data_IF_758569150532
#
_entry.id   IF_758569150532
#
_cell.length_a   1.000
_cell.length_b   1.000
_cell.length_c   1.000
_cell.angle_alpha   90.00
_cell.angle_beta   90.00
_cell.angle_gamma   90.00
#
_symmetry.space_group_name_H-M   'P 1'
#
loop_
_entity.id
_entity.type
_entity.pdbx_description
1 polymer ?
#
# COMPACT_ATOMS: atom_id res chain seq x y z
N UNK A 1 22.69 -3.17 -2.63
CA UNK A 1 22.19 -4.45 -2.48
C UNK A 1 20.54 -3.84 -3.07
N UNK A 2 20.10 -3.79 -3.83
CA UNK A 2 18.74 -3.93 -4.34
C UNK A 2 17.91 -5.06 -3.51
N UNK A 3 17.27 -4.38 -2.90
CA UNK A 3 16.03 -5.11 -1.85
C UNK A 3 15.25 -5.59 -3.12
N UNK A 4 14.69 -6.91 -3.56
CA UNK A 4 14.31 -7.46 -4.26
C UNK A 4 12.88 -7.28 -3.26
N UNK A 5 11.97 -6.74 -4.10
CA UNK A 5 10.09 -6.55 -3.66
C UNK A 5 9.40 -8.09 -3.32
N UNK A 6 10.18 -8.91 -3.90
CA UNK A 6 9.39 -10.41 -3.50
C UNK A 6 9.96 -10.74 -2.07
N UNK A 7 11.50 -11.11 -2.11
CA UNK A 7 11.57 -11.51 -1.05
C UNK A 7 11.62 -10.77 0.20
N UNK A 8 11.16 -9.08 0.14
CA UNK A 8 10.58 -8.54 1.21
C UNK A 8 8.90 -8.20 1.10
N UNK A 9 8.88 -9.58 1.85
CA UNK A 9 7.39 -10.11 2.01
C UNK A 9 6.28 -9.35 3.15
N UNK A 10 7.20 -8.08 3.36
CA UNK A 10 6.66 -7.27 4.36
C UNK A 10 6.91 -5.93 3.66
N UNK A 11 6.57 -5.22 2.51
CA UNK A 11 6.46 -3.71 2.31
C UNK A 11 6.02 -2.97 2.82
N UNK A 12 6.30 -2.61 4.18
CA UNK A 12 5.96 -1.32 5.12
C UNK A 12 4.77 -0.15 4.74
N UNK A 13 3.98 -0.19 5.09
CA UNK A 13 3.10 1.15 5.00
C UNK A 13 3.64 1.92 4.78
N UNK A 14 4.75 2.59 5.47
CA UNK A 14 5.38 3.82 5.37
C UNK A 14 6.25 3.32 4.20
N UNK A 15 7.14 2.26 3.60
CA UNK A 15 7.69 2.19 2.83
C UNK A 15 6.69 2.69 1.14
N UNK A 16 5.50 2.04 1.28
CA UNK A 16 4.58 1.72 0.38
C UNK A 16 4.41 3.53 -0.12
N UNK A 17 3.84 4.12 1.40
CA UNK A 17 3.55 5.33 1.07
C UNK A 17 4.67 5.98 0.15
N UNK A 18 5.90 6.63 0.78
CA UNK A 18 6.98 7.04 -0.11
C UNK A 18 7.22 6.09 -1.63
N UNK A 19 7.14 5.18 -1.66
CA UNK A 19 7.45 4.84 -2.90
C UNK A 19 6.18 5.11 -4.29
N UNK A 20 4.90 5.35 -3.45
CA UNK A 20 3.53 5.34 -4.43
C UNK A 20 2.72 6.35 -4.05
N UNK A 21 3.22 8.16 -4.11
CA UNK A 21 2.83 8.94 -3.28
C UNK A 21 1.74 9.58 -4.13
N UNK A 22 0.54 9.05 -5.22
CA UNK A 22 -0.31 8.92 -5.52
C UNK A 22 -1.27 7.78 -5.17
N UNK A 23 -1.07 7.23 -4.23
CA UNK A 23 -1.90 6.30 -4.15
C UNK A 23 -3.32 6.30 -3.00
N UNK A 24 -3.65 7.70 -2.74
CA UNK A 24 -4.67 8.08 -2.24
C UNK A 24 -5.34 8.44 -2.91
N UNK A 25 -4.64 9.14 -4.30
CA UNK A 25 -6.15 9.35 -5.75
C UNK A 25 -6.51 8.10 -5.92
N UNK A 26 -5.68 6.88 -6.10
CA UNK A 26 -6.04 5.56 -6.54
C UNK A 26 -7.49 4.69 -5.10
N UNK A 27 -6.75 5.09 -4.19
CA UNK A 27 -7.45 4.67 -3.04
C UNK A 27 -9.33 5.05 -3.25
N UNK A 28 -9.22 6.58 -3.75
CA UNK A 28 -10.55 7.00 -3.78
C UNK A 28 -11.20 6.63 -5.17
N UNK A 29 -10.65 6.33 -6.07
CA UNK A 29 -10.70 5.92 -7.28
C UNK A 29 -11.21 3.91 -7.24
N UNK A 30 -10.91 3.19 -5.81
CA UNK A 30 -10.82 1.67 -6.27
C UNK A 30 -12.15 1.56 -6.09
N UNK A 31 -12.88 0.42 -6.25
CA UNK A 31 -14.36 -0.55 -5.98
C UNK A 31 -13.99 -1.20 -4.54
N UNK A 32 -14.54 -0.29 -3.47
CA UNK A 32 -14.63 -0.86 -1.93
C UNK A 32 -14.12 -2.87 -2.14
N UNK A 33 -15.34 -3.50 -2.86
CA UNK A 33 -15.07 -4.92 -3.03
C UNK A 33 -13.87 -5.61 -3.78
N UNK A 34 -13.13 -4.67 -4.14
CA UNK A 34 -11.91 -5.16 -5.12
C UNK A 34 -10.52 -4.59 -3.72
N UNK A 35 -10.64 -5.44 -2.39
CA UNK A 35 -9.26 -5.96 -1.54
C UNK A 35 -8.81 -6.75 -1.61
N UNK A 36 -7.35 -6.80 -1.83
CA UNK A 36 -6.21 -7.30 -1.74
C UNK A 36 -5.30 -7.62 -0.55
N UNK A 37 -5.10 -8.37 0.49
CA UNK A 37 -4.40 -8.20 1.25
C UNK A 37 -3.30 -7.14 1.59
N UNK A 38 -2.70 -7.07 0.07
CA UNK A 38 -1.50 -5.89 -0.19
C UNK A 38 -2.14 -4.48 0.19
N UNK A 39 -3.07 -4.43 -0.13
CA UNK A 39 -4.23 -2.93 0.13
C UNK A 39 -4.48 -3.16 0.89
N UNK A 40 -4.72 -4.02 2.10
CA UNK A 40 -5.43 -4.08 3.80
C UNK A 40 -3.96 -3.81 4.63
N UNK A 41 -2.83 -4.40 4.08
CA UNK A 41 -1.75 -4.03 4.71
C UNK A 41 -0.90 -2.84 4.80
N UNK A 42 -1.07 -2.10 3.38
CA UNK A 42 -0.34 -1.11 2.73
C UNK A 42 -1.50 0.26 3.14
N UNK A 43 -1.88 0.41 2.23
CA UNK A 43 -3.28 1.85 1.80
C UNK A 43 -4.05 1.63 2.95
N UNK A 44 -4.31 0.86 3.32
CA UNK A 44 -5.53 0.80 4.37
C UNK A 44 -5.04 0.97 6.10
N UNK A 45 -4.17 0.64 5.82
CA UNK A 45 -3.79 1.13 7.55
C UNK A 45 -3.03 2.37 7.55
N UNK A 46 -2.42 2.62 6.10
CA UNK A 46 -2.36 4.43 6.63
C UNK A 46 -3.19 5.08 6.42
N UNK A 47 -4.64 5.11 5.64
CA UNK A 47 -5.67 5.31 5.54
C UNK A 47 -6.42 5.66 6.91
N UNK A 48 -6.64 4.41 7.76
CA UNK A 48 -6.94 4.71 9.21
C UNK A 48 -5.96 5.12 10.34
N UNK A 49 -4.84 5.69 9.74
CA UNK A 49 -3.84 6.05 10.68
C UNK A 49 -4.11 7.89 10.62
N UNK A 50 -4.84 8.44 9.64
CA UNK A 50 -4.86 9.84 9.13
C UNK A 50 -6.36 10.32 10.14
#
# INVERSE_FOLDING_TARGET
GAVNAYKDARMSPAMFAASFPGWRQLEALRDPACLSDFWTRTALRLGQSG
#
